data_IF_107946277022
#
_entry.id   IF_107946277022
#
_cell.length_a   1.000
_cell.length_b   1.000
_cell.length_c   1.000
_cell.angle_alpha   90.00
_cell.angle_beta   90.00
_cell.angle_gamma   90.00
#
_symmetry.space_group_name_H-M   'P 1'
#
loop_
_entity.id
_entity.type
_entity.pdbx_description
1 polymer ?
#
# COMPACT_ATOMS: atom_id res chain seq x y z
N UNK A 1 -2.25 0.22 -24.34
CA UNK A 1 -1.76 -1.16 -22.95
C UNK A 1 -0.82 -1.70 -23.65
N UNK A 2 0.64 -1.72 -24.44
CA UNK A 2 1.16 -2.74 -24.90
C UNK A 2 1.98 -3.67 -23.34
N UNK A 3 0.90 -4.59 -23.37
CA UNK A 3 1.71 -5.35 -22.19
C UNK A 3 3.35 -6.19 -22.91
N UNK A 4 4.18 -5.16 -23.09
CA UNK A 4 5.64 -5.76 -23.06
C UNK A 4 6.11 -6.63 -22.06
N UNK A 5 5.70 -7.75 -22.37
CA UNK A 5 5.87 -8.86 -21.36
C UNK A 5 7.65 -9.36 -21.14
N UNK A 6 8.36 -8.61 -22.39
CA UNK A 6 9.40 -9.29 -22.86
C UNK A 6 10.44 -8.27 -21.71
N UNK A 7 9.97 -6.85 -21.09
CA UNK A 7 10.47 -6.44 -19.90
C UNK A 7 10.17 -7.30 -18.76
N UNK A 8 11.24 -8.38 -18.79
CA UNK A 8 11.29 -9.23 -17.81
C UNK A 8 10.38 -8.98 -16.37
N UNK A 9 9.49 -8.98 -16.10
CA UNK A 9 9.14 -9.64 -14.69
C UNK A 9 10.64 -10.74 -14.70
N UNK A 10 11.36 -10.43 -13.75
CA UNK A 10 12.37 -11.17 -13.26
C UNK A 10 11.75 -12.70 -13.39
N UNK A 11 11.85 -13.77 -13.60
CA UNK A 11 11.04 -14.97 -13.44
C UNK A 11 11.78 -15.39 -12.14
N UNK A 12 12.68 -14.62 -11.87
CA UNK A 12 13.72 -14.87 -10.37
C UNK A 12 13.60 -13.80 -9.25
N UNK A 13 12.15 -13.39 -9.38
CA UNK A 13 11.52 -12.07 -8.25
C UNK A 13 10.60 -13.14 -7.85
N UNK A 14 11.22 -13.44 -6.55
CA UNK A 14 10.24 -14.57 -5.39
C UNK A 14 9.12 -13.95 -5.74
N UNK A 15 7.79 -14.56 -5.93
CA UNK A 15 6.57 -15.00 -4.95
C UNK A 15 6.12 -14.07 -4.24
N UNK A 16 6.53 -12.45 -3.83
CA UNK A 16 6.41 -11.99 -3.13
C UNK A 16 5.70 -10.37 -3.15
N UNK A 17 4.45 -10.77 -4.08
CA UNK A 17 4.33 -9.49 -4.97
C UNK A 17 3.64 -8.85 -4.08
N UNK A 18 3.79 -8.04 -3.19
CA UNK A 18 3.54 -7.33 -2.06
C UNK A 18 2.91 -5.79 -3.08
N UNK A 19 3.25 -5.54 -4.08
CA UNK A 19 3.29 -4.31 -5.11
C UNK A 19 2.51 -4.78 -6.47
N UNK A 20 1.78 -4.07 -7.42
CA UNK A 20 1.94 -4.52 -8.65
C UNK A 20 2.46 -3.26 -9.03
N UNK A 21 3.61 -3.65 -10.22
CA UNK A 21 4.00 -2.83 -11.24
C UNK A 21 3.37 -2.72 -12.59
N UNK A 22 3.60 -1.40 -12.73
CA UNK A 22 2.18 -0.84 -14.12
C UNK A 22 3.55 -0.68 -14.88
N UNK A 23 3.99 -1.29 -16.35
CA UNK A 23 4.82 -0.83 -17.16
C UNK A 23 3.77 -0.94 -17.94
N UNK A 24 3.91 0.58 -18.54
CA UNK A 24 2.68 1.26 -20.06
C UNK A 24 3.81 1.81 -21.29
N UNK A 25 3.99 1.41 -22.22
CA UNK A 25 4.16 2.11 -23.01
C UNK A 25 3.55 2.50 -24.64
N UNK A 26 3.02 3.68 -24.64
CA UNK A 26 2.66 4.26 -25.58
C UNK A 26 3.21 4.90 -26.56
N UNK A 27 2.85 3.93 -27.72
CA UNK A 27 3.37 4.13 -29.18
C UNK A 27 2.38 4.83 -29.54
N UNK A 28 2.74 5.93 -30.76
CA UNK A 28 1.96 6.79 -31.43
C UNK A 28 0.62 5.45 -32.52
N UNK A 29 0.15 5.10 -31.41
CA UNK A 29 -0.83 3.97 -31.77
C UNK A 29 -2.52 4.40 -31.37
N UNK A 30 -3.31 4.37 -31.88
CA UNK A 30 -4.75 5.15 -32.58
C UNK A 30 -5.52 4.49 -31.95
N UNK A 31 -5.18 3.14 -31.75
CA UNK A 31 -6.05 2.16 -31.44
C UNK A 31 -6.49 1.99 -30.13
N UNK A 32 -5.91 3.04 -29.07
CA UNK A 32 -6.77 3.93 -27.89
C UNK A 32 -7.60 4.76 -28.36
N UNK A 33 -8.61 4.52 -29.60
CA UNK A 33 -9.60 5.76 -29.60
C UNK A 33 -9.07 7.01 -30.69
N UNK A 34 -8.91 7.39 -31.75
CA UNK A 34 -9.00 8.04 -32.44
C UNK A 34 -8.14 9.54 -32.24
N UNK A 35 -7.63 9.89 -31.25
CA UNK A 35 -6.95 10.63 -30.98
C UNK A 35 -5.05 10.41 -31.18
N UNK A 36 -4.99 11.59 -32.51
CA UNK A 36 -3.33 11.90 -32.63
C UNK A 36 -3.01 12.73 -31.31
N UNK A 37 -2.36 11.00 -30.44
CA UNK A 37 -1.30 11.98 -29.77
C UNK A 37 -0.52 12.73 -29.61
N UNK A 38 -0.36 14.10 -30.54
CA UNK A 38 0.96 14.57 -30.51
C UNK A 38 0.81 15.40 -29.52
N UNK A 39 2.10 15.45 -29.31
CA UNK A 39 3.03 16.27 -27.39
C UNK A 39 2.32 17.27 -27.03
N UNK A 40 1.44 18.06 -28.45
CA UNK A 40 1.19 19.34 -27.91
C UNK A 40 -0.27 19.18 -27.19
N UNK A 41 -1.06 17.79 -27.59
CA UNK A 41 -2.21 17.74 -26.78
C UNK A 41 -2.50 16.59 -25.55
N UNK A 42 -1.57 16.27 -25.53
CA UNK A 42 -1.59 15.38 -24.14
C UNK A 42 -0.56 16.45 -22.86
N UNK A 43 -1.26 16.38 -22.01
CA UNK A 43 -0.79 17.07 -20.87
C UNK A 43 -0.13 16.27 -19.84
N UNK A 44 -0.45 15.27 -19.48
CA UNK A 44 -0.23 13.87 -18.46
C UNK A 44 -1.32 12.69 -18.46
N UNK A 45 -0.94 11.83 -17.96
CA UNK A 45 -1.38 10.54 -17.45
C UNK A 45 -1.80 10.24 -16.25
N UNK A 46 -2.80 9.87 -16.27
CA UNK A 46 -3.74 9.49 -15.08
C UNK A 46 -3.44 7.66 -14.92
N UNK A 47 -2.99 7.16 -13.61
CA UNK A 47 -3.14 6.27 -13.31
C UNK A 47 -4.32 5.96 -12.16
N UNK A 48 -5.16 4.80 -12.44
CA UNK A 48 -6.39 4.62 -11.75
C UNK A 48 -6.18 3.21 -11.27
N UNK A 49 -7.06 2.92 -10.20
CA UNK A 49 -7.25 1.61 -9.87
C UNK A 49 -8.35 1.70 -9.11
N UNK A 50 -9.42 0.19 -9.28
CA UNK A 50 -10.38 -0.02 -8.75
C UNK A 50 -10.53 -1.24 -8.03
N UNK A 51 -11.03 -1.83 -7.55
CA UNK A 51 -11.27 -3.55 -7.36
C UNK A 51 -12.28 -4.35 -8.55
N UNK A 52 -12.11 -5.10 -8.96
CA UNK A 52 -12.69 -5.38 -9.92
C UNK A 52 -14.63 -5.18 -9.92
N UNK A 53 -15.42 -4.90 -10.61
CA UNK A 53 -16.39 -5.15 -10.24
C UNK A 53 -16.93 -3.47 -9.93
N UNK A 54 -15.90 -2.89 -9.25
CA UNK A 54 -16.29 -1.47 -8.61
C UNK A 54 -16.83 -0.54 -9.42
N UNK A 55 -17.44 0.37 -9.17
CA UNK A 55 -17.93 1.52 -10.05
C UNK A 55 -16.60 2.85 -9.91
N UNK A 56 -16.50 2.82 -8.54
CA UNK A 56 -15.61 3.86 -8.33
C UNK A 56 -14.14 3.51 -8.64
N UNK A 57 -13.70 4.02 -9.46
CA UNK A 57 -12.03 4.63 -9.48
C UNK A 57 -11.28 5.73 -8.72
N UNK A 58 -10.31 4.93 -8.08
CA UNK A 58 -9.16 5.82 -7.46
C UNK A 58 -7.98 6.40 -8.23
N UNK A 59 -7.72 7.87 -8.25
CA UNK A 59 -6.88 8.16 -9.00
C UNK A 59 -5.29 7.79 -7.95
N UNK A 60 -4.38 7.01 -8.56
CA UNK A 60 -3.37 6.87 -8.00
C UNK A 60 -2.01 7.64 -8.37
N UNK A 61 -2.07 7.95 -9.32
CA UNK A 61 -0.48 8.64 -10.16
C UNK A 61 -0.85 9.27 -10.98
N UNK A 62 -0.59 10.63 -11.30
CA UNK A 62 -0.99 11.45 -12.20
C UNK A 62 1.11 11.50 -12.69
N UNK A 63 1.03 11.48 -14.15
CA UNK A 63 2.45 11.32 -14.47
C UNK A 63 2.32 12.86 -15.86
N UNK A 64 2.53 13.63 -15.35
CA UNK A 64 3.12 14.95 -16.34
C UNK A 64 3.99 14.47 -17.86
N UNK A 65 2.94 14.86 -18.88
CA UNK A 65 3.68 14.38 -20.21
C UNK A 65 4.41 15.83 -20.90
N UNK A 66 5.89 15.73 -20.98
CA UNK A 66 6.67 16.86 -21.64
C UNK A 66 7.29 16.53 -22.65
N UNK A 67 7.82 15.39 -22.69
CA UNK A 67 8.04 14.80 -24.10
C UNK A 67 8.07 13.33 -24.26
N UNK A 68 8.38 13.03 -25.32
CA UNK A 68 7.98 11.61 -26.15
C UNK A 68 8.00 10.37 -25.09
N UNK A 69 9.76 10.25 -24.12
CA UNK A 69 10.24 9.67 -23.56
C UNK A 69 9.08 9.04 -22.47
N UNK A 70 8.13 10.05 -21.78
CA UNK A 70 7.44 10.42 -20.65
C UNK A 70 6.25 9.33 -21.05
N UNK A 71 6.21 9.43 -21.81
CA UNK A 71 4.86 8.00 -22.96
C UNK A 71 5.40 6.11 -21.93
N UNK A 72 6.30 6.37 -21.91
CA UNK A 72 6.98 5.40 -21.20
C UNK A 72 7.22 5.07 -19.83
N UNK A 73 6.74 4.88 -18.92
CA UNK A 73 6.33 4.84 -17.56
C UNK A 73 6.48 3.21 -16.87
N UNK A 74 6.98 3.51 -15.71
CA UNK A 74 6.43 2.33 -14.53
C UNK A 74 6.13 3.10 -13.38
N UNK A 75 4.95 2.37 -13.00
CA UNK A 75 4.35 2.78 -11.47
C UNK A 75 4.00 1.89 -10.48
N UNK A 76 4.44 1.82 -9.77
CA UNK A 76 4.58 0.97 -8.31
C UNK A 76 3.55 0.77 -7.53
N UNK A 77 2.47 0.41 -7.39
CA UNK A 77 1.17 0.53 -6.61
C UNK A 77 1.50 -0.62 -5.33
N UNK A 78 1.85 0.06 -4.47
CA UNK A 78 2.01 -0.64 -2.81
C UNK A 78 0.84 -0.47 -2.06
N UNK A 79 -0.16 -0.18 -2.56
CA UNK A 79 -1.71 0.14 -1.83
C UNK A 79 -2.73 -1.12 -2.50
N UNK A 80 -2.41 -2.57 -1.97
CA UNK A 80 -2.80 -3.75 -2.80
C UNK A 80 -3.14 -5.00 -2.10
N UNK A 81 -4.07 -5.07 -1.66
CA UNK A 81 -4.53 -6.34 -0.65
C UNK A 81 -3.96 -7.79 -1.36
N UNK A 82 -3.38 -8.71 -0.76
CA UNK A 82 -3.81 -10.03 -0.90
C UNK A 82 -4.65 -10.44 -1.61
N UNK A 83 -5.27 -11.39 -2.60
CA UNK A 83 -5.98 -12.43 -2.71
C UNK A 83 -7.62 -11.34 -3.29
N UNK A 84 -6.53 -10.21 -4.05
CA UNK A 84 -7.90 -9.33 -4.47
C UNK A 84 -7.48 -8.83 -6.36
N UNK A 85 -8.47 -9.36 -7.14
CA UNK A 85 -8.17 -8.92 -8.26
C UNK A 85 -8.92 -7.55 -8.17
N UNK A 86 -7.99 -6.34 -9.36
CA UNK A 86 -8.00 -5.38 -9.44
C UNK A 86 -8.13 -5.19 -10.98
N UNK A 87 -8.31 -3.60 -11.02
CA UNK A 87 -8.84 -3.40 -12.71
C UNK A 87 -8.12 -2.29 -12.60
N UNK A 88 -6.92 -1.67 -13.03
CA UNK A 88 -6.18 -0.62 -13.38
C UNK A 88 -6.48 0.00 -14.92
N UNK A 89 -6.04 1.36 -14.74
CA UNK A 89 -6.65 2.14 -15.90
C UNK A 89 -5.49 3.13 -16.12
N UNK A 90 -5.08 3.28 -17.08
CA UNK A 90 -4.32 4.49 -18.01
C UNK A 90 -5.05 5.23 -18.68
N UNK A 91 -4.95 6.51 -17.94
CA UNK A 91 -6.22 7.63 -18.62
C UNK A 91 -5.29 8.56 -19.04
N UNK A 92 -5.56 8.77 -20.63
CA UNK A 92 -4.58 10.50 -21.00
C UNK A 92 -5.50 11.71 -20.36
N UNK A 93 -5.10 12.44 -20.31
CA UNK A 93 -5.35 13.83 -20.33
C UNK A 93 -5.11 14.84 -21.59
N UNK A 94 -6.38 15.27 -22.35
CA UNK A 94 -6.43 16.03 -23.53
C UNK A 94 -7.18 16.95 -23.22
N UNK A 95 -6.71 18.10 -23.72
CA UNK A 95 -6.82 19.58 -23.63
C UNK A 95 -7.94 19.49 -22.40
N UNK A 96 -6.95 19.22 -21.39
CA UNK A 96 -7.65 19.17 -19.70
C UNK A 96 -8.75 18.10 -19.58
N UNK A 97 -9.08 17.47 -20.54
CA UNK A 97 -10.45 16.41 -20.59
C UNK A 97 -9.44 15.38 -20.34
N UNK A 98 -9.99 13.83 -19.39
CA UNK A 98 -9.64 12.76 -19.32
C UNK A 98 -10.17 12.38 -20.91
N UNK A 99 -9.42 11.58 -20.98
CA UNK A 99 -9.49 10.42 -22.64
C UNK A 99 -10.03 9.17 -22.49
N UNK A 100 -9.69 8.06 -23.16
CA UNK A 100 -10.21 6.79 -22.85
C UNK A 100 -9.77 5.90 -22.15
N UNK A 101 -10.07 5.33 -21.34
CA UNK A 101 -9.29 4.21 -19.96
C UNK A 101 -9.16 2.89 -20.68
N UNK A 102 -7.61 3.26 -20.90
CA UNK A 102 -7.04 1.76 -21.25
C UNK A 102 -6.66 0.47 -19.96
N UNK A 103 -7.57 -0.24 -19.84
CA UNK A 103 -7.60 -0.91 -19.04
C UNK A 103 -6.72 -2.44 -18.87
N UNK A 104 -6.50 -2.80 -18.02
CA UNK A 104 -5.64 -4.43 -17.48
C UNK A 104 -6.33 -4.47 -16.09
N UNK A 105 -6.54 -6.08 -16.05
CA UNK A 105 -6.76 -6.55 -15.13
C UNK A 105 -5.53 -7.23 -14.18
N UNK A 106 -5.79 -7.52 -12.83
CA UNK A 106 -4.13 -7.59 -12.03
C UNK A 106 -5.15 -8.44 -10.95
N UNK A 107 -4.39 -9.89 -10.54
CA UNK A 107 -4.53 -10.48 -9.64
C UNK A 107 -3.82 -10.53 -8.70
N UNK A 108 -4.12 -10.00 -7.38
CA UNK A 108 -2.44 -9.96 -6.25
C UNK A 108 -2.78 -10.79 -5.58
N UNK A 109 -1.67 -11.79 -5.42
CA UNK A 109 -1.52 -12.64 -4.03
C UNK A 109 0.23 -12.30 -3.86
N UNK A 110 -0.05 -12.66 -2.14
CA UNK A 110 1.31 -12.52 -1.65
C UNK A 110 0.89 -13.08 -0.42
N UNK A 111 1.76 -14.02 0.54
CA UNK A 111 2.15 -14.57 2.08
C UNK A 111 2.78 -13.61 2.42
N UNK A 112 2.22 -13.85 4.48
CA UNK A 112 2.49 -13.26 4.86
C UNK A 112 1.97 -11.61 5.35
N UNK A 113 3.03 -11.05 5.88
CA UNK A 113 2.97 -9.21 6.57
C UNK A 113 3.58 -8.15 6.17
N UNK A 114 3.54 -7.66 5.50
CA UNK A 114 4.24 -6.56 4.97
C UNK A 114 4.14 -5.33 5.36
N UNK A 115 4.96 -4.46 5.70
CA UNK A 115 4.62 -3.60 6.15
C UNK A 115 5.90 -2.36 5.37
N UNK A 116 4.95 -1.09 4.70
CA UNK A 116 5.43 -0.47 4.00
C UNK A 116 5.25 1.24 4.16
N UNK A 117 6.15 1.56 3.49
CA UNK A 117 6.18 3.16 3.38
C UNK A 117 6.43 3.77 2.45
N UNK A 118 6.29 4.68 2.13
CA UNK A 118 6.31 5.90 0.72
C UNK A 118 7.90 4.88 -0.07
N UNK A 119 9.32 4.78 1.10
CA UNK A 119 10.47 4.60 0.17
C UNK A 119 10.46 3.22 0.81
N UNK A 120 10.44 2.74 2.05
CA UNK A 120 11.01 1.56 2.47
C UNK A 120 9.80 0.46 2.45
N UNK A 121 10.34 -0.70 2.33
CA UNK A 121 8.95 -2.23 2.88
C UNK A 121 10.22 -3.60 3.38
N UNK A 122 9.29 -3.93 4.85
CA UNK A 122 9.96 -5.05 5.17
C UNK A 122 8.83 -6.05 5.15
N UNK A 123 9.37 -7.46 5.57
CA UNK A 123 8.20 -8.33 5.71
C UNK A 123 8.88 -8.94 7.04
N UNK A 124 7.78 -9.36 7.43
CA UNK A 124 7.86 -10.16 8.72
C UNK A 124 7.67 -11.52 8.32
N UNK A 125 8.84 -12.37 8.62
CA UNK A 125 8.98 -13.91 8.11
C UNK A 125 8.71 -14.52 8.81
N UNK A 126 9.16 -14.47 9.79
CA UNK A 126 8.68 -15.92 10.90
C UNK A 126 8.27 -15.45 12.15
N UNK A 127 7.16 -16.38 12.67
CA UNK A 127 6.55 -16.03 14.25
C UNK A 127 5.71 -15.20 14.15
N UNK A 128 5.26 -14.86 12.84
CA UNK A 128 4.55 -13.97 13.01
C UNK A 128 3.05 -14.28 13.19
N UNK A 129 2.99 -13.06 14.24
CA UNK A 129 1.65 -13.06 14.94
C UNK A 129 0.52 -11.79 14.88
N UNK A 130 -0.71 -11.75 14.73
CA UNK A 130 -1.09 -10.51 14.56
C UNK A 130 -2.37 -11.35 16.28
N UNK A 131 -2.10 -9.47 16.95
CA UNK A 131 -2.99 -9.99 18.62
C UNK A 131 -3.49 -8.81 18.59
N UNK A 132 -4.74 -8.54 19.63
CA UNK A 132 -4.92 -7.77 20.25
C UNK A 132 -5.70 -6.78 18.83
N UNK A 133 -6.55 -7.68 17.48
CA UNK A 133 -6.83 -6.45 17.08
C UNK A 133 -8.26 -6.06 17.52
N UNK A 134 -8.48 -5.25 17.87
CA UNK A 134 -9.83 -4.14 18.57
C UNK A 134 -10.15 -2.91 17.73
N UNK A 135 -11.57 -2.51 17.54
CA UNK A 135 -11.84 -1.43 16.80
C UNK A 135 -12.33 -0.29 18.16
N UNK A 136 -11.46 0.60 17.96
CA UNK A 136 -11.52 1.54 19.34
C UNK A 136 -13.01 2.75 18.82
N UNK A 137 -13.77 2.35 19.60
CA UNK A 137 -15.29 3.22 19.22
C UNK A 137 -15.16 4.55 20.66
N UNK A 138 -14.56 5.35 21.14
CA UNK A 138 -14.33 6.16 22.08
C UNK A 138 -15.93 6.60 22.53
N UNK A 139 -16.05 6.01 23.74
CA UNK A 139 -17.47 6.23 23.97
C UNK A 139 -17.10 6.74 25.73
N UNK A 140 -17.92 8.03 26.16
CA UNK A 140 -18.15 8.93 27.45
C UNK A 140 -19.11 7.88 28.28
N UNK A 141 -18.95 6.87 29.02
CA UNK A 141 -20.38 6.66 30.35
C UNK A 141 -20.54 7.60 31.46
N UNK A 142 -21.88 8.08 31.45
CA UNK A 142 -21.98 9.00 32.33
C UNK A 142 -23.28 8.35 33.52
N UNK A 143 -22.80 8.07 34.82
CA UNK A 143 -23.64 7.42 35.37
C UNK A 143 -24.25 8.04 36.57
N UNK A 144 -25.13 9.21 36.31
CA UNK A 144 -26.06 9.60 37.48
C UNK A 144 -26.37 9.49 38.57
N UNK A 145 -26.36 9.88 39.80
CA UNK A 145 -26.85 9.30 41.31
C UNK A 145 -28.08 8.77 41.66
N UNK A 146 -28.85 9.26 40.49
CA UNK A 146 -30.48 8.70 40.55
C UNK A 146 -31.34 8.21 39.60
N UNK A 147 -29.95 7.88 38.66
CA UNK A 147 -31.07 6.80 37.58
C UNK A 147 -30.40 5.44 38.10
N UNK A 148 -31.41 4.78 37.18
CA UNK A 148 -30.63 3.06 37.56
C UNK A 148 -29.83 2.97 35.80
N UNK A 149 -29.93 3.79 35.36
CA UNK A 149 -29.29 3.44 33.70
C UNK A 149 -28.13 4.59 33.39
N UNK A 150 -27.31 4.03 32.86
CA UNK A 150 -26.13 5.42 32.57
C UNK A 150 -26.35 5.90 30.99
N UNK A 151 -26.44 7.00 31.03
CA UNK A 151 -26.18 8.29 29.69
C UNK A 151 -24.68 7.63 28.67
N UNK A 152 -24.99 7.48 27.92
CA UNK A 152 -23.83 6.67 26.89
C UNK A 152 -23.67 8.25 25.68
N UNK A 153 -22.57 8.58 25.67
CA UNK A 153 -22.02 9.84 24.87
C UNK A 153 -21.35 9.53 24.35
N UNK A 154 -21.50 9.09 22.63
CA UNK A 154 -20.56 8.94 21.63
C UNK A 154 -19.06 10.32 21.08
N UNK A 155 -17.86 9.84 21.23
CA UNK A 155 -17.45 11.06 20.69
C UNK A 155 -17.36 11.09 19.27
N UNK A 156 -18.08 11.69 18.67
CA UNK A 156 -18.35 11.53 17.02
C UNK A 156 -18.32 10.33 16.79
N UNK A 157 -17.78 10.72 15.14
CA UNK A 157 -17.56 9.11 14.47
C UNK A 157 -16.04 8.77 14.47
N UNK A 158 -15.60 8.97 15.20
CA UNK A 158 -14.57 8.05 15.62
C UNK A 158 -14.21 6.67 15.86
N UNK A 159 -14.06 5.82 14.89
CA UNK A 159 -14.03 4.62 15.20
C UNK A 159 -12.21 4.57 13.78
N UNK A 160 -11.15 3.44 14.88
CA UNK A 160 -10.39 3.05 14.10
C UNK A 160 -9.69 1.69 14.58
N UNK A 161 -8.84 0.85 13.89
CA UNK A 161 -8.73 -0.42 14.37
C UNK A 161 -7.00 -0.44 14.82
N UNK A 162 -6.99 -1.10 15.86
CA UNK A 162 -5.91 -1.18 17.12
C UNK A 162 -5.41 -2.74 16.87
N UNK A 163 -4.06 -3.05 16.70
CA UNK A 163 -3.47 -4.53 16.52
C UNK A 163 -2.04 -4.42 17.19
N UNK A 164 -1.61 -5.53 17.80
CA UNK A 164 -0.24 -5.68 17.34
C UNK A 164 0.29 -6.74 16.46
N UNK A 165 1.52 -6.47 16.30
CA UNK A 165 2.42 -7.45 15.13
C UNK A 165 3.39 -7.74 15.75
N UNK A 166 3.90 -9.11 15.84
CA UNK A 166 5.18 -9.80 16.40
C UNK A 166 5.35 -10.94 15.02
N UNK A 167 7.01 -11.05 15.30
CA UNK A 167 7.44 -12.09 14.12
C UNK A 167 8.86 -11.50 14.14
N UNK A 168 9.71 -11.80 13.13
CA UNK A 168 10.76 -11.34 12.84
C UNK A 168 11.09 -10.88 11.76
N UNK A 169 11.91 -9.98 11.71
CA UNK A 169 12.48 -9.17 10.82
C UNK A 169 14.00 -9.72 10.28
N UNK A 170 13.87 -10.14 9.27
CA UNK A 170 15.32 -11.19 9.06
C UNK A 170 15.55 -10.82 7.07
N UNK A 171 16.79 -10.19 7.16
CA UNK A 171 17.53 -9.86 5.60
C UNK A 171 17.34 -11.78 4.93
N UNK A 172 16.43 -11.76 4.05
CA UNK A 172 16.63 -13.05 3.11
C UNK A 172 17.88 -12.86 1.71
N UNK A 173 18.34 -13.68 1.29
CA UNK A 173 19.29 -13.34 0.31
C UNK A 173 17.52 -14.02 -0.83
N UNK A 174 17.87 -12.97 -2.49
CA UNK A 174 17.10 -12.99 -3.24
C UNK A 174 17.48 -14.59 -3.71
N UNK A 175 18.82 -14.58 -4.05
CA UNK A 175 19.15 -15.88 -5.03
C UNK A 175 18.88 -16.91 -4.53
N UNK A 176 19.93 -16.96 -3.29
CA UNK A 176 20.08 -18.50 -2.21
C UNK A 176 18.92 -18.43 -1.03
N UNK A 177 17.73 -17.62 -1.21
CA UNK A 177 16.87 -17.95 0.37
C UNK A 177 17.52 -18.15 1.44
N UNK A 178 18.82 -18.04 1.70
CA UNK A 178 19.45 -18.17 3.08
C UNK A 178 18.93 -16.83 3.93
N UNK A 179 19.14 -17.23 5.09
CA UNK A 179 19.30 -16.03 5.65
C UNK A 179 20.70 -15.07 6.41
N UNK A 180 20.88 -13.77 6.45
CA UNK A 180 22.25 -12.98 6.59
C UNK A 180 22.26 -13.17 8.08
N UNK A 181 22.95 -14.22 8.93
CA UNK A 181 23.00 -14.28 10.45
C UNK A 181 23.83 -13.73 10.66
N UNK A 182 24.99 -13.20 9.61
CA UNK A 182 26.21 -12.79 10.04
C UNK A 182 26.02 -10.85 10.35
N UNK A 183 25.13 -10.20 9.34
CA UNK A 183 24.79 -9.13 9.94
C UNK A 183 23.22 -8.61 10.11
N UNK A 184 22.59 -9.84 10.91
CA UNK A 184 21.54 -9.35 10.94
C UNK A 184 21.03 -8.73 11.79
N UNK A 185 21.89 -8.26 12.99
CA UNK A 185 21.60 -6.96 13.55
C UNK A 185 21.48 -5.42 12.89
N UNK A 186 22.55 -5.77 11.95
CA UNK A 186 22.34 -4.01 11.09
C UNK A 186 20.62 -4.15 9.96
N UNK A 187 20.13 -4.98 9.50
CA UNK A 187 19.19 -5.18 9.18
C UNK A 187 18.10 -4.82 10.28
N UNK A 188 18.42 -5.59 11.61
CA UNK A 188 17.32 -5.13 12.69
C UNK A 188 17.20 -3.46 12.75
N UNK A 189 18.09 -2.88 12.81
CA UNK A 189 18.41 -1.53 13.41
C UNK A 189 18.03 -1.14 12.38
N UNK A 190 17.90 -1.14 11.02
CA UNK A 190 17.01 -0.33 9.86
C UNK A 190 15.72 -0.63 10.23
N UNK A 191 15.10 -1.31 10.24
CA UNK A 191 14.31 -2.15 10.27
C UNK A 191 13.19 -1.21 11.50
N UNK A 192 13.98 -1.42 12.92
CA UNK A 192 13.63 -0.07 14.04
C UNK A 192 13.80 1.08 13.52
N UNK A 193 14.52 1.91 12.68
CA UNK A 193 14.31 2.93 12.68
C UNK A 193 13.61 3.27 11.60
N UNK A 194 13.22 2.65 10.87
CA UNK A 194 11.95 2.66 9.66
C UNK A 194 10.80 2.73 10.84
N UNK A 195 10.37 1.63 11.68
CA UNK A 195 9.21 1.57 12.49
C UNK A 195 8.73 2.65 13.53
N UNK A 196 10.48 3.42 13.82
CA UNK A 196 10.26 4.59 15.00
C UNK A 196 10.27 5.92 13.84
N UNK A 197 10.18 5.88 12.50
CA UNK A 197 10.26 7.05 11.59
C UNK A 197 8.54 8.05 11.93
N UNK A 198 8.28 7.72 12.39
CA UNK A 198 6.58 8.69 12.66
C UNK A 198 5.91 8.69 11.20
N UNK A 199 6.34 8.19 10.13
CA UNK A 199 5.42 8.04 9.18
C UNK A 199 4.06 7.35 8.90
N UNK A 200 3.35 7.73 8.55
CA UNK A 200 2.20 6.22 8.38
C UNK A 200 2.99 4.95 7.68
N UNK A 201 2.71 3.87 7.55
CA UNK A 201 2.53 2.50 6.99
C UNK A 201 1.37 2.55 6.53
N UNK A 202 1.86 1.06 5.13
CA UNK A 202 0.89 0.39 4.75
C UNK A 202 0.87 -1.34 5.45
N UNK A 203 0.44 -1.60 6.09
CA UNK A 203 0.31 -2.82 6.84
C UNK A 203 -0.88 -3.63 6.04
N UNK A 204 0.14 -4.52 5.28
CA UNK A 204 -0.73 -5.82 4.35
C UNK A 204 -0.36 -7.15 5.25
N UNK A 205 -1.63 -8.16 4.90
CA UNK A 205 -1.87 -8.94 5.65
C UNK A 205 -2.57 -10.31 4.60
N UNK A 206 -1.70 -11.39 4.22
CA UNK A 206 -1.93 -12.47 3.66
C UNK A 206 -3.69 -12.65 3.37
N UNK A 207 -4.13 -12.61 4.29
CA UNK A 207 -5.27 -12.55 4.20
C UNK A 207 -6.51 -11.92 3.49
N UNK A 208 -5.77 -10.80 2.94
CA UNK A 208 -6.35 -9.28 2.09
C UNK A 208 -6.64 -8.74 2.88
N UNK A 209 -6.68 -8.31 4.60
CA UNK A 209 -6.25 -7.43 4.91
C UNK A 209 -5.51 -6.52 4.80
N UNK A 210 -5.90 -4.60 4.78
CA UNK A 210 -4.47 -3.77 4.88
C UNK A 210 -5.49 -2.89 5.52
N UNK A 211 -4.36 -2.36 5.85
CA UNK A 211 -4.69 -0.86 6.79
C UNK A 211 -3.84 0.22 6.45
N UNK A 212 -3.79 1.41 6.52
CA UNK A 212 -3.35 2.58 7.15
C UNK A 212 -2.93 2.74 8.43
N UNK A 213 -1.76 2.70 8.71
CA UNK A 213 -1.92 3.08 10.21
C UNK A 213 -0.09 3.58 10.69
N UNK A 214 -0.29 4.27 11.50
CA UNK A 214 1.07 4.42 12.80
C UNK A 214 1.61 3.33 13.91
N UNK A 215 2.69 3.48 14.40
CA UNK A 215 3.31 2.91 15.18
C UNK A 215 2.91 3.84 16.42
N UNK A 216 2.21 3.01 17.37
CA UNK A 216 1.97 3.82 18.53
C UNK A 216 2.19 3.51 19.58
N UNK A 217 3.69 2.21 19.74
CA UNK A 217 4.20 1.78 20.99
C UNK A 217 5.89 1.55 20.21
N UNK A 218 6.65 1.68 21.42
CA UNK A 218 7.83 1.37 21.36
C UNK A 218 8.10 0.22 20.42
N UNK A 219 9.19 0.11 20.04
CA UNK A 219 9.97 -1.23 19.18
C UNK A 219 10.22 -2.25 19.89
N UNK A 220 9.71 -2.87 20.65
CA UNK A 220 10.21 -4.18 21.48
C UNK A 220 10.89 -5.27 20.73
N UNK A 221 11.96 -5.47 21.27
CA UNK A 221 12.74 -7.04 20.50
C UNK A 221 13.18 -7.57 21.70
N UNK A 222 12.23 -9.02 21.41
CA UNK A 222 13.02 -10.29 22.49
C UNK A 222 13.76 -11.50 21.41
N UNK A 223 14.90 -11.62 22.90
CA UNK A 223 15.41 -12.67 22.03
C UNK A 223 14.98 -13.73 22.95
N UNK A 224 14.83 -14.91 21.47
CA UNK A 224 14.20 -16.31 21.47
C UNK A 224 14.99 -17.01 22.67
N UNK A 225 14.72 -18.41 23.00
CA UNK A 225 15.38 -19.22 23.80
C UNK A 225 16.77 -20.24 22.87
N UNK A 226 16.51 -19.68 21.52
CA UNK A 226 17.49 -20.44 20.51
C UNK A 226 18.38 -19.13 19.77
N UNK A 227 19.62 -19.32 19.81
CA UNK A 227 20.61 -17.95 19.32
C UNK A 227 19.95 -17.79 17.77
N UNK A 228 19.69 -15.92 18.02
CA UNK A 228 19.79 -15.48 16.98
C UNK A 228 17.58 -15.25 16.17
N UNK A 229 17.41 -15.91 17.00
CA UNK A 229 15.66 -15.73 16.77
C UNK A 229 15.26 -14.43 17.27
N UNK A 230 15.41 -13.43 17.07
CA UNK A 230 14.73 -11.88 17.96
C UNK A 230 13.22 -11.92 17.35
N UNK A 231 12.45 -11.63 18.27
CA UNK A 231 11.09 -11.47 18.03
C UNK A 231 11.08 -9.84 17.94
N UNK A 232 10.48 -9.05 16.69
CA UNK A 232 10.10 -7.23 17.02
C UNK A 232 8.80 -7.70 17.37
N UNK A 233 7.80 -6.60 18.26
CA UNK A 233 6.70 -6.50 18.74
C UNK A 233 6.51 -5.25 18.59
N UNK A 234 5.08 -4.94 17.90
CA UNK A 234 5.18 -3.53 17.51
C UNK A 234 3.18 -3.20 17.41
N UNK A 235 2.82 -2.26 18.36
CA UNK A 235 1.41 -1.82 17.96
C UNK A 235 1.33 -0.84 17.11
N UNK A 236 0.19 -1.36 16.07
CA UNK A 236 -0.27 -0.26 15.03
C UNK A 236 -1.86 1.13 15.63
N UNK A 237 -1.83 1.58 14.81
CA UNK A 237 -3.11 2.38 15.18
C UNK A 237 -3.23 3.24 14.16
N UNK A 238 -4.55 2.76 13.84
CA UNK A 238 -5.05 3.22 12.04
C UNK A 238 -5.34 4.46 12.04
N UNK A 239 -5.05 4.99 10.98
CA UNK A 239 -4.94 6.43 10.87
C UNK A 239 -5.73 6.94 9.63
N UNK A 240 -6.05 6.02 8.48
CA UNK A 240 -7.14 6.36 7.70
C UNK A 240 -7.29 5.51 6.52
N UNK A 241 -8.17 5.64 5.55
CA UNK A 241 -8.79 4.30 4.93
C UNK A 241 -7.81 4.31 3.63
N UNK A 242 -7.17 3.44 3.35
CA UNK A 242 -6.41 2.74 2.15
C UNK A 242 -7.66 2.99 0.88
N UNK A 243 -8.87 2.99 1.27
CA UNK A 243 -9.46 2.85 -0.21
C UNK A 243 -10.42 4.62 -0.38
N UNK A 244 -9.25 5.98 0.19
CA UNK A 244 -9.64 6.87 0.16
C UNK A 244 -8.75 7.64 -0.17
N UNK A 245 -8.68 8.13 -1.32
CA UNK A 245 -7.88 9.38 -2.26
C UNK A 245 -7.45 10.17 -1.34
N UNK A 246 -8.30 10.65 -0.34
CA UNK A 246 -7.78 12.00 0.08
C UNK A 246 -6.78 11.48 1.27
N UNK A 247 -7.03 10.30 1.98
CA UNK A 247 -6.31 9.80 3.09
C UNK A 247 -5.27 9.52 2.38
N UNK A 248 -4.90 8.78 1.51
CA UNK A 248 -4.02 8.03 0.76
C UNK A 248 -2.79 9.36 0.47
N UNK A 249 -3.48 10.44 -0.21
CA UNK A 249 -2.95 11.62 -0.81
C UNK A 249 -2.10 12.16 0.66
N UNK A 250 -3.22 12.65 1.82
CA UNK A 250 -2.45 13.48 3.12
C UNK A 250 -1.28 12.38 3.87
N UNK A 251 -1.20 11.13 3.92
CA UNK A 251 -0.16 10.64 4.20
C UNK A 251 1.09 10.46 3.17
N UNK A 252 0.65 10.62 2.04
CA UNK A 252 1.89 10.93 0.99
C UNK A 252 2.15 9.36 0.32
N UNK A 253 1.18 8.41 0.21
CA UNK A 253 1.21 7.61 -0.76
C UNK A 253 0.10 7.37 -2.11
N UNK A 254 0.09 8.47 -2.52
CA UNK A 254 -0.58 9.04 -3.96
C UNK A 254 0.01 10.67 -3.85
N UNK A 255 0.21 10.88 -5.42
CA UNK A 255 0.49 12.11 -5.69
C UNK A 255 -0.35 13.36 -6.16
N UNK A 256 -1.79 13.01 -6.60
CA UNK A 256 -2.90 13.47 -7.04
C UNK A 256 -4.09 13.32 -6.47
N UNK A 257 -4.76 13.62 -6.71
CA UNK A 257 -6.54 13.86 -6.44
C UNK A 257 -7.53 13.72 -7.54
N UNK A 258 -7.85 13.01 -7.43
CA UNK A 258 -9.34 13.10 -8.65
C UNK A 258 -9.36 14.85 -8.88
N UNK A 259 -9.23 15.66 -9.91
CA UNK A 259 -9.73 16.80 -10.14
C UNK A 259 -10.97 16.56 -10.45
N UNK A 260 -11.80 17.36 -9.92
CA UNK A 260 -13.05 17.59 -9.60
C UNK A 260 -13.10 18.06 -10.86
N UNK A 261 -14.21 16.92 -11.69
CA UNK A 261 -14.77 18.00 -12.79
C UNK A 261 -15.91 19.31 -12.31
#
# INVERSE_FOLDING_TARGET
LDSDTSIAYDTKIPEWGYSTILHAKFKNNILAGNVDFTLNSISGMFIKKRKYGDYKWLAMHYIPIQKEEDLNFYYNDIVVAANTKYEYAAVPIVDGAEGTYQTIDVNVCYDGCFIIDSTNGYQVIGELKRSNLTRKVPVNVIEPTNSQYPFIQYYSQVKYDQFNISGWFVERDKETFTFDSENGWKYRAAVRNFLSNRKPKIVKWYDGQIYMACVTSDVGETEGVFNQHVTTSITFTEVGNVENNMDLYKHGFINCLEVGV
#
